data_IF_569520530314
#
_entry.id   IF_569520530314
#
_cell.length_a   1.000
_cell.length_b   1.000
_cell.length_c   1.000
_cell.angle_alpha   90.00
_cell.angle_beta   90.00
_cell.angle_gamma   90.00
#
_symmetry.space_group_name_H-M   'P 1'
#
loop_
_entity.id
_entity.type
_entity.pdbx_description
1 polymer ?
#
# COMPACT_ATOMS: atom_id res chain seq x y z
N UNK A 1 12.46 -36.87 -5.13
CA UNK A 1 12.87 -36.50 -6.14
C UNK A 1 13.00 -34.91 -5.92
N UNK A 2 13.73 -34.27 -5.82
CA UNK A 2 13.66 -33.26 -5.32
C UNK A 2 13.01 -32.07 -6.25
N UNK A 3 12.35 -31.01 -5.86
CA UNK A 3 11.42 -30.42 -6.92
C UNK A 3 12.76 -29.24 -7.10
N UNK A 4 12.59 -28.64 -8.22
CA UNK A 4 13.35 -27.66 -9.28
C UNK A 4 13.59 -25.82 -8.39
N UNK A 5 14.35 -25.67 -8.23
CA UNK A 5 14.57 -24.20 -8.02
C UNK A 5 13.86 -23.28 -8.67
N UNK A 6 13.06 -22.46 -8.29
CA UNK A 6 12.61 -21.00 -9.35
C UNK A 6 13.82 -20.55 -9.23
N UNK A 7 13.29 -19.23 -10.70
CA UNK A 7 14.17 -18.42 -11.24
C UNK A 7 13.71 -16.89 -10.08
N UNK A 8 14.85 -16.44 -9.46
CA UNK A 8 15.12 -15.55 -8.99
C UNK A 8 13.82 -14.28 -9.31
N UNK A 9 12.97 -13.50 -8.64
CA UNK A 9 12.27 -12.72 -9.24
C UNK A 9 13.66 -11.23 -9.38
N UNK A 10 13.17 -10.72 -10.20
CA UNK A 10 13.91 -9.50 -10.56
C UNK A 10 13.46 -8.47 -9.39
N UNK A 11 12.10 -8.15 -8.69
CA UNK A 11 12.08 -7.07 -7.31
C UNK A 11 11.18 -8.33 -6.98
N UNK A 12 10.35 -7.79 -5.60
CA UNK A 12 9.13 -8.14 -5.14
C UNK A 12 8.55 -6.75 -4.59
N UNK A 13 7.21 -6.74 -5.24
CA UNK A 13 6.48 -5.51 -4.52
C UNK A 13 5.46 -5.35 -3.61
N UNK A 14 5.64 -4.93 -2.29
CA UNK A 14 4.53 -5.22 -1.45
C UNK A 14 3.50 -4.15 -1.76
N UNK A 15 2.22 -4.07 -1.70
CA UNK A 15 1.22 -3.34 -2.26
C UNK A 15 0.53 -2.78 -1.18
N UNK A 16 0.39 -1.70 -0.43
CA UNK A 16 -0.58 -1.59 1.02
C UNK A 16 -1.38 -0.28 0.56
N UNK A 17 -2.60 -0.52 0.98
CA UNK A 17 -2.95 1.28 1.90
C UNK A 17 -2.42 1.48 3.25
N UNK A 18 -2.72 2.45 3.35
CA UNK A 18 -2.20 3.46 4.78
C UNK A 18 -3.34 2.39 5.83
N UNK A 19 -2.56 2.07 7.25
CA UNK A 19 -3.08 1.52 7.88
C UNK A 19 -3.61 -0.54 7.61
N UNK A 20 -3.04 -0.78 6.44
CA UNK A 20 -3.27 -2.61 6.07
C UNK A 20 -1.92 -3.22 6.31
N UNK A 21 -1.48 -3.04 7.33
CA UNK A 21 -0.18 -3.81 8.12
C UNK A 21 0.89 -3.92 7.44
N UNK A 22 1.56 -3.01 6.61
CA UNK A 22 2.59 -2.92 5.42
C UNK A 22 4.13 -3.32 6.28
N UNK A 23 4.22 -2.28 7.43
CA UNK A 23 5.31 -2.61 8.38
C UNK A 23 5.46 -3.87 8.43
N UNK A 24 4.23 -5.05 8.97
CA UNK A 24 4.47 -6.13 9.29
C UNK A 24 5.25 -7.30 8.54
N UNK A 25 4.55 -6.71 6.91
CA UNK A 25 5.26 -7.48 5.53
C UNK A 25 6.47 -6.81 5.61
N UNK A 26 6.95 -5.75 5.70
CA UNK A 26 8.49 -5.27 5.47
C UNK A 26 9.35 -5.97 6.49
N UNK A 27 8.61 -6.37 8.29
CA UNK A 27 9.64 -6.63 8.97
C UNK A 27 9.95 -8.35 8.65
N UNK A 28 9.48 -8.81 8.27
CA UNK A 28 9.36 -10.64 8.20
C UNK A 28 10.46 -10.37 6.90
N UNK A 29 10.11 -9.60 5.44
CA UNK A 29 11.14 -9.86 4.43
C UNK A 29 12.52 -9.81 5.10
N UNK A 30 12.59 -8.01 5.67
CA UNK A 30 13.63 -8.01 6.40
C UNK A 30 14.19 -8.47 6.83
N UNK A 31 14.13 -9.59 8.17
CA UNK A 31 14.54 -10.79 8.49
C UNK A 31 15.31 -11.68 7.94
N UNK A 32 15.06 -12.09 6.40
CA UNK A 32 15.37 -12.71 5.76
C UNK A 32 16.86 -11.92 4.88
N UNK A 33 18.24 -12.65 5.00
CA UNK A 33 19.27 -12.00 4.73
C UNK A 33 19.41 -12.05 2.71
N UNK A 34 18.13 -12.65 1.87
CA UNK A 34 18.29 -12.43 0.81
C UNK A 34 17.50 -11.38 0.21
N UNK A 35 16.82 -10.83 1.09
CA UNK A 35 16.25 -9.22 0.57
C UNK A 35 17.04 -8.64 0.99
N UNK A 36 16.77 -7.61 0.31
CA UNK A 36 17.24 -5.90 0.75
C UNK A 36 15.70 -4.84 0.73
N UNK A 37 15.03 -4.51 1.57
CA UNK A 37 13.93 -4.03 1.74
C UNK A 37 13.83 -2.51 1.92
N UNK A 38 13.39 -1.84 0.56
CA UNK A 38 13.23 -0.62 0.87
C UNK A 38 11.91 -0.07 1.47
N UNK A 39 11.75 0.41 2.81
CA UNK A 39 10.60 0.95 3.21
C UNK A 39 10.02 2.06 2.04
N UNK A 40 8.49 1.98 1.96
CA UNK A 40 8.34 3.63 1.63
C UNK A 40 8.76 4.10 0.57
N UNK A 41 9.45 3.25 -0.91
CA UNK A 41 10.15 4.27 -2.23
C UNK A 41 9.52 5.48 -2.18
N UNK A 42 8.52 5.87 -1.95
CA UNK A 42 7.75 7.20 -2.31
C UNK A 42 7.22 7.73 -1.64
N UNK A 43 7.84 7.64 -0.28
CA UNK A 43 7.32 8.48 0.85
C UNK A 43 8.11 10.20 0.48
N UNK A 44 8.07 11.03 0.58
CA UNK A 44 7.66 12.02 -0.03
C UNK A 44 9.04 13.01 1.10
N UNK A 45 9.47 12.59 2.33
CA UNK A 45 11.15 12.27 2.92
C UNK A 45 11.93 12.27 2.15
N UNK A 46 12.22 11.46 0.87
CA UNK A 46 13.11 10.77 0.71
C UNK A 46 13.65 11.99 -0.33
N UNK A 47 12.95 12.89 -0.77
CA UNK A 47 13.62 14.31 -1.81
C UNK A 47 14.34 14.32 -0.95
N UNK A 48 14.49 14.98 0.61
CA UNK A 48 15.54 15.61 1.18
C UNK A 48 16.34 15.10 2.43
N UNK A 49 16.00 13.73 2.35
CA UNK A 49 16.37 12.55 3.43
C UNK A 49 17.95 12.75 3.15
N UNK A 50 18.44 12.59 4.24
CA UNK A 50 19.71 12.94 4.61
C UNK A 50 20.33 11.74 5.26
N UNK A 51 21.00 11.21 5.47
CA UNK A 51 21.66 9.86 5.71
C UNK A 51 21.37 10.02 7.51
N UNK A 52 21.91 11.08 8.06
CA UNK A 52 21.72 11.32 9.72
C UNK A 52 20.01 11.18 9.69
N UNK A 53 19.26 11.21 8.76
CA UNK A 53 17.51 11.75 9.34
C UNK A 53 17.68 9.96 9.05
N UNK A 54 17.90 9.51 8.10
CA UNK A 54 17.65 7.98 8.00
C UNK A 54 17.65 7.17 8.76
N UNK A 55 19.27 7.48 9.71
CA UNK A 55 19.58 6.90 10.49
C UNK A 55 18.88 6.99 11.99
N UNK A 56 18.00 8.21 12.04
CA UNK A 56 17.15 8.00 13.05
C UNK A 56 16.56 7.11 13.58
N UNK A 57 16.92 6.24 14.61
CA UNK A 57 15.92 5.60 15.06
C UNK A 57 15.64 5.73 16.36
N UNK A 58 14.31 5.96 16.70
CA UNK A 58 13.62 6.42 18.09
C UNK A 58 13.08 5.10 18.36
N UNK A 59 13.63 4.68 19.38
CA UNK A 59 12.57 2.99 20.18
C UNK A 59 11.60 3.50 20.90
N UNK A 60 11.32 4.84 21.00
CA UNK A 60 9.85 5.07 21.37
C UNK A 60 8.67 5.36 20.76
N UNK A 61 9.01 5.92 19.40
CA UNK A 61 8.18 6.34 18.15
C UNK A 61 8.14 4.55 17.15
N UNK A 62 8.95 4.07 17.46
CA UNK A 62 8.80 2.60 17.13
C UNK A 62 7.65 1.48 18.26
N UNK A 63 7.78 1.81 19.69
CA UNK A 63 6.81 1.54 20.48
C UNK A 63 5.39 1.78 20.04
N UNK A 64 5.34 3.62 19.92
CA UNK A 64 4.18 4.35 19.76
C UNK A 64 3.35 3.84 17.98
N UNK A 65 4.12 3.40 17.46
CA UNK A 65 3.45 3.04 15.93
C UNK A 65 2.78 1.68 16.01
N UNK A 66 3.39 0.83 17.26
CA UNK A 66 3.35 -0.40 17.26
C UNK A 66 4.15 -1.43 16.17
N UNK A 67 5.81 -1.31 16.22
CA UNK A 67 6.63 -1.96 15.39
C UNK A 67 7.49 -2.77 16.19
N UNK A 68 7.66 -3.08 17.46
CA UNK A 68 8.30 -3.74 17.90
C UNK A 68 8.94 -4.93 17.08
N UNK A 69 10.08 -4.67 17.46
CA UNK A 69 11.02 -5.77 16.29
C UNK A 69 11.85 -5.39 15.34
N UNK A 70 12.09 -4.02 15.42
CA UNK A 70 12.78 -3.59 14.05
C UNK A 70 14.12 -3.54 14.45
N UNK A 71 15.11 -3.77 14.03
CA UNK A 71 16.59 -4.07 14.31
C UNK A 71 17.36 -3.07 13.78
N UNK A 72 17.01 -1.84 12.92
CA UNK A 72 17.11 -0.80 12.20
C UNK A 72 15.85 -0.29 11.99
N UNK A 73 16.81 1.34 11.81
CA UNK A 73 15.52 2.14 10.97
C UNK A 73 14.93 2.06 9.77
N UNK A 74 14.04 2.36 9.75
CA UNK A 74 12.87 2.09 8.58
C UNK A 74 13.96 2.63 7.45
N UNK A 75 14.71 3.75 7.43
CA UNK A 75 14.97 3.97 5.59
C UNK A 75 16.67 3.89 5.61
N UNK A 76 17.22 2.90 6.69
CA UNK A 76 18.34 2.05 6.68
C UNK A 76 18.61 1.70 5.22
N UNK A 77 18.70 1.17 5.00
CA UNK A 77 18.62 0.87 3.13
C UNK A 77 18.78 1.47 2.09
N UNK A 78 18.72 2.91 2.64
CA UNK A 78 19.11 4.19 1.61
C UNK A 78 19.95 4.96 2.41
N UNK A 79 20.73 4.58 2.95
CA UNK A 79 21.61 5.00 3.79
C UNK A 79 23.20 5.34 3.03
N UNK A 80 23.06 4.78 2.19
CA UNK A 80 24.72 4.19 1.44
C UNK A 80 24.07 5.10 0.01
N UNK A 81 22.67 5.24 -0.18
CA UNK A 81 22.32 6.04 -1.54
C UNK A 81 22.27 7.51 -1.44
N UNK A 82 22.00 7.48 -0.42
CA UNK A 82 21.73 9.45 0.25
C UNK A 82 22.93 10.18 0.31
N UNK A 83 22.86 11.04 -0.62
CA UNK A 83 23.31 12.28 -0.98
C UNK A 83 23.64 13.33 -0.07
N UNK A 84 24.26 14.16 0.23
CA UNK A 84 24.61 14.79 1.36
C UNK A 84 23.16 16.07 1.38
N UNK A 85 22.95 16.60 0.17
CA UNK A 85 21.95 17.94 0.25
C UNK A 85 21.27 17.21 -1.10
N UNK A 86 20.53 16.06 -1.73
CA UNK A 86 20.11 15.82 -2.64
C UNK A 86 19.11 14.57 -2.38
N UNK A 87 18.88 14.44 -1.23
CA UNK A 87 17.66 12.68 -0.90
C UNK A 87 18.62 12.11 -1.49
N UNK A 88 17.01 11.18 -2.00
CA UNK A 88 17.44 9.61 -2.56
C UNK A 88 17.80 10.02 -4.05
N UNK A 89 18.43 9.57 -4.88
CA UNK A 89 19.38 9.86 -6.07
C UNK A 89 17.57 9.64 -7.06
N UNK A 90 17.46 10.24 -8.34
CA UNK A 90 16.59 10.08 -9.00
C UNK A 90 14.72 10.02 -8.86
N UNK A 91 14.91 10.16 -7.02
CA UNK A 91 13.56 10.58 -6.40
C UNK A 91 12.98 11.24 -7.50
N UNK A 92 11.35 10.49 -8.13
CA UNK A 92 10.53 11.43 -8.68
C UNK A 92 9.51 12.28 -7.24
N UNK A 93 9.73 12.88 -6.86
CA UNK A 93 9.01 13.45 -5.81
C UNK A 93 7.93 13.98 -6.08
N UNK A 94 7.33 14.96 -7.14
CA UNK A 94 5.79 14.88 -7.45
C UNK A 94 5.43 13.44 -7.44
N UNK A 95 5.51 12.41 -7.70
CA UNK A 95 4.75 11.29 -7.93
C UNK A 95 4.55 10.26 -6.47
N UNK A 96 4.81 10.94 -5.04
CA UNK A 96 4.31 10.40 -4.24
C UNK A 96 3.44 10.39 -4.10
N UNK A 97 2.55 11.48 -4.30
CA UNK A 97 0.96 11.42 -4.50
C UNK A 97 0.67 12.06 -5.49
N UNK A 98 1.09 12.68 -6.99
CA UNK A 98 0.37 13.17 -7.79
C UNK A 98 0.35 11.91 -9.08
N UNK A 99 0.09 11.89 -9.71
CA UNK A 99 -0.81 11.20 -11.03
C UNK A 99 -0.73 9.62 -10.29
N UNK A 100 -1.69 9.39 -9.13
CA UNK A 100 -1.80 8.53 -8.44
C UNK A 100 -2.52 6.69 -9.07
N UNK A 101 -3.54 7.68 -9.69
CA UNK A 101 -4.50 6.60 -10.58
C UNK A 101 -4.06 6.64 -11.52
N UNK A 102 -3.76 7.97 -12.60
CA UNK A 102 -3.43 7.36 -14.06
C UNK A 102 -2.09 8.89 -13.80
N UNK A 103 -0.75 7.46 -15.07
CA UNK A 103 0.46 7.66 -14.65
C UNK A 103 0.62 8.00 -16.04
N UNK A 104 1.64 9.55 -16.22
CA UNK A 104 1.84 10.42 -17.15
C UNK A 104 3.26 9.21 -17.96
N UNK A 105 3.10 9.34 -19.61
CA UNK A 105 4.77 8.33 -20.01
C UNK A 105 5.85 9.20 -19.30
N UNK A 106 5.69 10.30 -18.89
CA UNK A 106 6.90 11.09 -18.41
C UNK A 106 7.20 10.11 -16.80
N UNK A 107 5.85 10.29 -16.05
CA UNK A 107 5.96 9.74 -14.58
C UNK A 107 6.39 8.07 -14.73
N UNK A 108 5.92 7.66 -15.97
CA UNK A 108 6.31 6.36 -15.85
C UNK A 108 7.76 6.09 -16.15
N UNK A 109 8.54 7.11 -17.06
CA UNK A 109 9.72 7.00 -17.18
C UNK A 109 10.77 7.03 -15.98
N UNK A 110 10.39 7.96 -15.41
CA UNK A 110 10.73 8.78 -13.92
C UNK A 110 10.89 7.55 -12.97
N UNK A 111 9.60 7.27 -12.74
CA UNK A 111 9.39 5.90 -11.65
C UNK A 111 10.63 4.57 -12.13
N UNK A 112 10.26 4.06 -13.38
CA UNK A 112 11.04 3.18 -13.96
C UNK A 112 12.87 3.39 -13.77
N UNK A 113 13.20 3.97 -14.06
CA UNK A 113 14.22 5.22 -13.88
C UNK A 113 14.79 4.43 -12.21
N UNK A 114 13.54 5.59 -11.60
CA UNK A 114 14.27 5.29 -9.84
C UNK A 114 13.95 3.69 -9.38
N UNK A 115 12.78 2.82 -9.65
CA UNK A 115 13.18 1.73 -8.88
C UNK A 115 13.89 0.74 -9.83
N UNK A 116 14.22 1.28 -11.22
CA UNK A 116 15.24 0.21 -11.59
C UNK A 116 17.33 0.61 -10.71
N UNK A 117 17.38 1.70 -10.33
CA UNK A 117 18.66 2.30 -9.91
C UNK A 117 18.44 1.48 -8.40
N UNK A 118 17.45 1.32 -7.64
CA UNK A 118 17.64 0.56 -6.47
C UNK A 118 17.33 -0.71 -6.17
N UNK A 119 16.89 -1.05 -7.37
CA UNK A 119 17.01 -2.97 -7.99
C UNK A 119 18.51 -3.35 -8.14
N UNK A 120 19.16 -2.56 -8.87
CA UNK A 120 20.40 -2.55 -9.21
C UNK A 120 21.47 -2.09 -8.19
N UNK A 121 21.29 -1.72 -7.06
CA UNK A 121 21.75 -1.34 -5.97
C UNK A 121 21.44 -2.54 -5.19
N UNK A 122 20.50 -2.89 -4.61
CA UNK A 122 20.37 -4.15 -4.07
C UNK A 122 20.89 -5.33 -4.96
N UNK A 123 20.84 -5.29 -6.39
CA UNK A 123 21.37 -6.80 -6.69
C UNK A 123 23.43 -6.71 -6.88
N UNK A 124 24.13 -5.45 -6.57
CA UNK A 124 25.30 -4.83 -6.70
C UNK A 124 25.75 -5.62 -4.85
N UNK A 125 24.73 -5.86 -3.91
CA UNK A 125 25.19 -6.67 -2.91
C UNK A 125 24.72 -8.21 -2.90
N UNK A 126 24.11 -8.52 -4.48
CA UNK A 126 24.24 -9.77 -3.73
C UNK A 126 22.43 -10.37 -3.72
N UNK A 127 21.36 -9.11 -3.42
CA UNK A 127 20.24 -9.21 -2.90
C UNK A 127 19.32 -9.00 -3.66
N UNK A 128 17.97 -10.05 -3.38
CA UNK A 128 16.58 -9.31 -4.28
C UNK A 128 15.92 -8.03 -3.49
N UNK A 129 16.13 -7.24 -4.33
CA UNK A 129 14.97 -6.07 -3.92
C UNK A 129 13.44 -6.08 -3.94
N UNK A 130 13.02 -5.60 -2.40
CA UNK A 130 12.08 -5.86 -2.09
C UNK A 130 11.35 -4.46 -1.63
N UNK A 131 10.10 -4.00 -2.40
CA UNK A 131 9.38 -2.74 -2.29
C UNK A 131 8.51 -2.53 -1.95
N UNK A 132 8.69 -2.10 -0.55
CA UNK A 132 7.32 -1.87 0.78
C UNK A 132 6.37 -0.59 0.21
N UNK A 133 5.10 -0.75 -0.27
CA UNK A 133 4.50 0.79 -1.27
C UNK A 133 3.34 0.78 -0.44
N UNK A 134 2.86 1.69 0.34
CA UNK A 134 1.62 2.21 0.90
C UNK A 134 0.94 3.44 0.19
N UNK A 135 2.03 3.64 -1.23
CA UNK A 135 1.55 4.99 -1.87
C UNK A 135 1.40 4.63 -3.62
N UNK A 136 1.10 3.48 -3.87
CA UNK A 136 0.64 2.41 -5.04
C UNK A 136 -0.68 1.80 -5.07
N UNK A 137 -1.26 2.15 -4.10
CA UNK A 137 -2.57 1.07 -4.63
C UNK A 137 -3.52 1.74 -5.30
N UNK A 138 -3.43 3.05 -5.79
CA UNK A 138 -4.02 3.31 -6.92
C UNK A 138 -3.61 3.01 -8.36
N UNK A 139 -2.28 2.73 -8.60
CA UNK A 139 -1.28 2.49 -9.47
C UNK A 139 -1.07 1.33 -9.79
N UNK A 140 -1.17 0.01 -9.15
CA UNK A 140 -0.57 -1.02 -9.07
C UNK A 140 -0.26 -1.83 -10.68
N UNK A 141 -1.15 -1.27 -11.83
CA UNK A 141 -0.42 -1.76 -13.23
C UNK A 141 0.42 -0.48 -13.88
N UNK A 142 0.42 0.21 -13.18
CA UNK A 142 1.97 0.32 -13.87
C UNK A 142 3.21 0.08 -12.75
N UNK A 143 2.74 -0.74 -11.40
CA UNK A 143 4.12 -0.57 -11.01
C UNK A 143 5.04 -2.22 -11.73
N UNK A 144 3.47 -3.08 -12.57
CA UNK A 144 3.87 -4.16 -13.11
C UNK A 144 4.75 -3.91 -14.07
N UNK A 145 4.80 -2.97 -14.75
CA UNK A 145 5.14 -2.66 -16.19
C UNK A 145 6.96 -2.07 -15.89
N UNK A 146 7.21 -1.72 -14.51
CA UNK A 146 8.29 -0.94 -13.78
C UNK A 146 8.95 -2.03 -14.23
N UNK A 147 9.35 -3.30 -13.66
CA UNK A 147 10.69 -4.22 -13.89
C UNK A 147 9.73 -5.39 -13.66
N UNK A 148 10.07 -5.35 -15.45
CA UNK A 148 9.03 -7.05 -15.71
C UNK A 148 9.69 -8.26 -15.18
N UNK A 149 9.04 -9.66 -14.88
CA UNK A 149 9.31 -10.78 -13.90
C UNK A 149 9.42 -10.66 -12.24
N UNK A 150 9.06 -9.19 -11.95
CA UNK A 150 8.41 -9.16 -10.41
C UNK A 150 7.57 -9.77 -10.27
N UNK A 151 7.54 -9.65 -8.63
CA UNK A 151 6.58 -10.88 -7.84
C UNK A 151 5.71 -9.51 -7.03
N UNK A 152 4.35 -9.40 -7.24
CA UNK A 152 3.17 -8.08 -6.64
C UNK A 152 2.58 -8.73 -5.30
N UNK A 153 2.93 -8.58 -4.03
CA UNK A 153 1.71 -8.21 -3.41
C UNK A 153 1.32 -7.78 -3.02
N UNK A 154 -0.22 -7.96 -2.31
CA UNK A 154 -1.04 -6.80 -2.04
C UNK A 154 -1.99 -7.31 -0.43
N UNK A 155 -1.60 -6.26 0.00
CA UNK A 155 -1.94 -6.74 1.44
C UNK A 155 -3.15 -5.96 1.81
N UNK A 156 -4.07 -6.54 2.26
CA UNK A 156 -5.70 -5.89 2.75
C UNK A 156 -6.06 -6.43 4.41
N UNK A 157 -6.95 -5.40 4.30
CA UNK A 157 -7.56 -5.37 6.29
C UNK A 157 -9.01 -5.12 6.30
N UNK A 158 -9.41 -5.58 7.39
CA UNK A 158 -11.04 -5.09 7.18
C UNK A 158 -10.91 -3.76 7.25
N UNK A 159 -11.77 -3.32 6.42
CA UNK A 159 -12.42 -1.87 5.95
C UNK A 159 -12.73 -0.81 6.95
N UNK A 160 -13.58 -1.41 7.85
CA UNK A 160 -13.97 -0.45 9.10
C UNK A 160 -12.94 -0.24 10.14
N UNK A 161 -11.86 -1.58 10.38
CA UNK A 161 -10.60 -1.69 11.03
C UNK A 161 -9.61 -0.49 10.84
N UNK A 162 -9.69 -0.41 9.38
CA UNK A 162 -8.79 0.18 8.98
C UNK A 162 -9.10 2.03 8.93
N UNK A 163 -10.71 2.07 8.38
CA UNK A 163 -11.27 3.23 8.71
C UNK A 163 -10.55 4.09 9.85
N UNK A 164 -11.44 3.28 10.82
CA UNK A 164 -10.95 3.60 12.53
C UNK A 164 -9.91 3.81 12.99
N UNK A 165 -9.05 2.93 12.25
CA UNK A 165 -7.27 3.27 12.54
C UNK A 165 -6.70 4.64 11.94
N UNK A 166 -7.21 4.83 10.68
CA UNK A 166 -6.93 6.52 9.67
C UNK A 166 -7.72 7.36 10.31
N UNK A 167 -8.77 7.24 11.16
CA UNK A 167 -9.62 8.46 11.55
C UNK A 167 -8.74 8.91 12.96
N UNK A 168 -8.01 7.92 13.89
CA UNK A 168 -7.25 8.06 14.89
C UNK A 168 -6.15 8.42 14.51
N UNK A 169 -5.48 8.76 13.38
CA UNK A 169 -4.68 9.95 13.07
C UNK A 169 -5.04 10.69 11.62
N UNK A 170 -6.40 11.39 11.51
CA UNK A 170 -6.98 11.58 10.26
C UNK A 170 -6.61 12.98 9.55
N UNK A 171 -5.98 13.72 10.75
CA UNK A 171 -5.26 14.69 9.87
C UNK A 171 -4.05 14.49 9.12
N UNK A 172 -3.45 13.19 8.97
CA UNK A 172 -2.69 12.58 8.19
C UNK A 172 -3.38 11.81 7.09
N UNK A 173 -3.55 10.93 7.64
CA UNK A 173 -4.38 10.08 6.44
C UNK A 173 -5.31 10.70 5.39
N UNK A 174 -6.37 11.32 6.13
CA UNK A 174 -7.21 11.76 5.32
C UNK A 174 -6.42 13.39 4.63
N UNK A 175 -5.56 13.86 5.56
CA UNK A 175 -5.05 14.83 4.65
C UNK A 175 -4.72 14.36 3.32
N UNK A 176 -3.43 13.13 3.06
CA UNK A 176 -3.19 12.74 2.07
C UNK A 176 -4.00 12.20 1.11
N UNK A 177 -5.44 11.53 1.30
CA UNK A 177 -6.16 11.19 0.61
C UNK A 177 -6.60 12.39 -0.36
N UNK A 178 -7.04 13.35 0.37
CA UNK A 178 -7.63 14.54 -0.34
C UNK A 178 -6.88 15.59 -0.96
N UNK A 179 -5.41 14.80 -0.59
CA UNK A 179 -4.71 15.50 -2.10
C UNK A 179 -4.62 14.99 -3.01
N UNK A 180 -4.35 13.48 -3.21
CA UNK A 180 -4.38 12.50 -3.90
C UNK A 180 -6.18 12.84 -4.78
N UNK A 181 -6.84 12.96 -4.41
CA UNK A 181 -8.33 12.97 -5.05
C UNK A 181 -8.30 14.51 -5.39
N UNK A 182 -8.02 15.49 -5.18
CA UNK A 182 -7.70 16.75 -5.84
C UNK A 182 -6.93 17.11 -6.76
N UNK A 183 -5.76 16.17 -6.99
CA UNK A 183 -4.73 16.30 -7.73
C UNK A 183 -5.94 15.27 -9.23
N UNK A 184 -6.34 14.24 -8.74
CA UNK A 184 -7.09 13.42 -10.20
C UNK A 184 -7.86 13.71 -10.08
N UNK A 185 -9.02 14.20 -9.62
CA UNK A 185 -10.22 14.79 -9.58
C UNK A 185 -10.69 16.21 -9.22
N UNK A 186 -10.26 16.88 -9.62
CA UNK A 186 -10.11 18.33 -8.88
C UNK A 186 -11.49 18.76 -8.52
N UNK A 187 -12.44 19.03 -9.76
CA UNK A 187 -13.45 19.69 -9.75
C UNK A 187 -14.71 19.06 -8.56
N UNK A 188 -14.50 18.11 -8.84
CA UNK A 188 -15.59 16.92 -8.25
C UNK A 188 -14.66 16.99 -6.06
N UNK A 189 -13.73 17.39 -6.09
CA UNK A 189 -13.28 17.34 -4.97
C UNK A 189 -13.56 18.30 -4.40
N UNK A 190 -13.25 19.50 -5.67
CA UNK A 190 -13.40 20.68 -5.11
C UNK A 190 -15.33 21.21 -4.57
N UNK A 191 -15.78 20.66 -5.18
CA UNK A 191 -17.27 20.58 -4.51
C UNK A 191 -17.71 20.12 -3.55
N UNK A 192 -17.35 18.29 -3.14
CA UNK A 192 -17.22 18.10 -2.01
C UNK A 192 -16.67 18.49 -0.69
N UNK A 193 -15.71 19.21 -1.24
CA UNK A 193 -14.84 20.14 -0.26
C UNK A 193 -14.29 21.50 -0.16
N UNK A 194 -15.33 22.61 -0.48
CA UNK A 194 -15.18 23.98 -1.34
C UNK A 194 -14.13 24.40 0.04
N UNK A 195 -13.63 23.89 1.92
CA UNK A 195 -12.90 24.96 2.36
C UNK A 195 -11.74 24.42 1.76
N UNK A 196 -11.22 23.75 1.49
CA UNK A 196 -9.70 23.26 0.98
C UNK A 196 -9.70 23.56 -0.36
N UNK A 197 -10.44 23.93 -1.35
CA UNK A 197 -10.37 24.22 -2.92
C UNK A 197 -9.30 25.49 -2.89
N UNK A 198 -9.34 26.58 -1.99
CA UNK A 198 -8.53 28.11 -2.36
C UNK A 198 -6.90 27.45 -1.51
N UNK A 199 -6.76 26.28 -1.31
CA UNK A 199 -5.54 25.98 -1.01
C UNK A 199 -4.14 25.79 -1.98
N UNK A 200 -3.18 26.42 -2.13
CA UNK A 200 -2.83 25.72 -3.30
C UNK A 200 -2.02 25.18 -2.91
N UNK A 201 -1.31 23.79 -3.72
CA UNK A 201 -0.58 22.78 -3.92
C UNK A 201 0.59 23.60 -2.51
N UNK A 202 1.50 24.64 -2.63
CA UNK A 202 2.50 24.72 -1.78
C UNK A 202 1.79 24.86 -0.33
N UNK A 203 0.74 25.63 -0.45
CA UNK A 203 -0.08 25.68 1.05
C UNK A 203 -0.66 24.68 1.62
N UNK A 204 -0.94 23.51 1.40
CA UNK A 204 -1.57 22.09 1.31
C UNK A 204 -0.52 21.65 1.84
N UNK A 205 0.99 21.83 1.36
CA UNK A 205 2.19 20.91 2.01
C UNK A 205 2.68 21.85 2.87
N UNK A 206 2.96 23.06 2.97
CA UNK A 206 3.44 23.72 3.58
C UNK A 206 3.02 24.44 4.87
N UNK A 207 1.83 24.80 4.71
CA UNK A 207 1.15 25.36 5.82
C UNK A 207 0.20 23.53 6.40
N UNK A 208 0.77 22.69 7.06
CA UNK A 208 0.61 21.47 7.41
C UNK A 208 -0.21 21.43 8.61
N UNK A 209 -0.23 22.53 8.91
CA UNK A 209 -0.82 23.14 10.62
C UNK A 209 -2.29 23.09 10.08
N UNK A 210 -2.44 23.82 9.42
CA UNK A 210 -3.70 25.05 8.71
C UNK A 210 -4.50 24.04 7.99
N UNK A 211 -3.70 22.92 6.84
CA UNK A 211 -4.63 21.87 6.47
C UNK A 211 -5.08 20.65 7.11
N UNK A 212 -4.27 20.33 8.11
CA UNK A 212 -4.55 19.34 9.36
C UNK A 212 -5.99 19.88 10.19
N UNK A 213 -5.84 21.00 10.38
CA UNK A 213 -6.73 21.56 10.92
C UNK A 213 -8.74 21.93 10.76
N UNK A 214 -8.24 22.21 9.46
CA UNK A 214 -9.14 21.89 8.22
C UNK A 214 -10.10 20.81 8.13
N UNK A 215 -9.60 19.77 8.00
CA UNK A 215 -9.75 18.48 7.88
C UNK A 215 -10.14 17.95 8.74
N UNK A 216 -9.63 18.61 10.62
CA UNK A 216 -10.18 18.21 11.69
C UNK A 216 -11.69 18.57 11.88
N UNK A 217 -12.04 19.65 11.32
CA UNK A 217 -13.41 20.12 11.47
C UNK A 217 -14.17 19.39 10.30
N UNK A 218 -13.68 18.52 9.68
CA UNK A 218 -14.78 17.92 8.18
C UNK A 218 -15.81 16.80 9.10
N UNK A 219 -16.76 16.92 9.09
CA UNK A 219 -17.51 15.51 9.32
C UNK A 219 -17.24 13.93 8.76
N UNK A 220 -17.59 13.26 9.82
CA UNK A 220 -16.96 11.78 9.16
C UNK A 220 -17.81 11.36 8.09
N UNK A 221 -18.81 11.86 8.11
CA UNK A 221 -20.08 11.64 6.83
C UNK A 221 -19.54 12.03 5.47
N UNK A 222 -18.92 13.24 5.57
CA UNK A 222 -18.62 13.89 4.60
C UNK A 222 -17.11 13.48 3.98
N UNK A 223 -16.24 12.98 4.99
CA UNK A 223 -14.85 12.40 4.69
C UNK A 223 -14.84 10.88 4.32
N UNK A 224 -15.87 9.79 4.84
CA UNK A 224 -15.97 8.34 5.03
C UNK A 224 -16.42 7.77 3.37
N UNK A 225 -16.91 8.66 2.40
CA UNK A 225 -16.88 8.00 0.55
C UNK A 225 -15.85 7.96 0.32
N UNK A 226 -14.83 9.23 0.98
CA UNK A 226 -13.52 9.27 -0.08
C UNK A 226 -12.86 8.08 0.55
N UNK A 227 -12.84 7.93 1.83
CA UNK A 227 -11.78 6.74 2.26
C UNK A 227 -12.30 5.33 1.33
N UNK A 228 -13.62 5.25 1.95
CA UNK A 228 -14.62 3.93 1.00
C UNK A 228 -14.12 3.65 -0.54
N UNK A 229 -14.05 5.40 -1.48
CA UNK A 229 -13.91 5.18 -2.59
C UNK A 229 -11.82 4.76 -2.95
N UNK A 230 -10.99 5.39 -1.85
CA UNK A 230 -9.79 4.55 -2.04
C UNK A 230 -9.88 3.75 -1.55
N UNK A 231 -10.05 2.80 -1.02
CA UNK A 231 -10.41 1.37 -0.40
C UNK A 231 -10.84 0.50 -1.51
N UNK A 232 -12.30 1.06 -2.10
CA UNK A 232 -12.70 0.34 -2.93
C UNK A 232 -11.54 0.24 -4.21
N UNK A 233 -10.92 1.39 -4.56
CA UNK A 233 -9.90 1.31 -5.79
C UNK A 233 -8.58 0.68 -5.45
N UNK A 234 -8.22 0.60 -4.67
CA UNK A 234 -7.06 -0.36 -3.81
C UNK A 234 -7.63 -1.79 -3.76
N UNK A 235 -8.46 -2.44 -3.49
CA UNK A 235 -9.20 -3.64 -3.29
C UNK A 235 -9.40 -4.36 -4.91
N UNK A 236 -9.93 -3.54 -5.93
CA UNK A 236 -10.16 -3.54 -7.06
C UNK A 236 -8.53 -3.65 -7.98
N UNK A 237 -7.48 -2.98 -7.73
CA UNK A 237 -5.77 -2.99 -8.29
C UNK A 237 -5.41 -4.20 -7.89
N UNK A 238 -5.99 -5.05 -6.46
CA UNK A 238 -5.26 -5.75 -5.48
C UNK A 238 -5.42 -6.90 -6.30
N UNK A 239 -7.02 -7.07 -6.77
CA UNK A 239 -7.33 -8.34 -7.49
C UNK A 239 -6.79 -8.25 -8.81
N UNK A 240 -6.72 -7.20 -9.50
CA UNK A 240 -6.32 -7.58 -11.24
C UNK A 240 -5.13 -7.68 -10.98
N UNK A 241 -4.10 -7.19 -10.53
CA UNK A 241 -2.97 -6.68 -10.67
C UNK A 241 -1.40 -7.42 -9.36
N UNK A 242 -2.25 -8.36 -8.43
CA UNK A 242 -1.31 -9.32 -7.35
C UNK A 242 -1.16 -10.43 -8.04
N UNK A 243 0.06 -10.98 -8.01
CA UNK A 243 0.12 -12.15 -8.31
C UNK A 243 0.08 -13.19 -6.65
N UNK A 244 0.28 -12.08 -5.45
CA UNK A 244 -0.55 -12.95 -4.18
C UNK A 244 -1.31 -11.51 -3.43
N UNK A 245 -2.45 -11.85 -2.68
CA UNK A 245 -3.38 -11.13 -1.62
C UNK A 245 -3.75 -11.46 -0.37
N UNK A 246 -2.46 -10.94 0.46
CA UNK A 246 -2.36 -10.87 2.28
C UNK A 246 -3.79 -10.50 2.65
N UNK A 247 -5.21 -11.00 2.53
CA UNK A 247 -5.82 -10.34 3.35
C UNK A 247 -6.14 -10.90 4.89
N UNK A 248 -5.57 -9.92 5.97
CA UNK A 248 -5.07 -10.25 7.02
C UNK A 248 -5.65 -10.34 8.27
N UNK A 249 -7.10 -10.24 7.68
CA UNK A 249 -8.50 -10.48 8.39
C UNK A 249 -9.09 -12.17 7.52
N UNK A 250 -8.67 -12.55 7.03
CA UNK A 250 -8.47 -13.68 6.39
C UNK A 250 -8.31 -15.22 7.53
N UNK A 251 -8.72 -15.97 7.89
CA UNK A 251 -8.76 -16.67 9.09
C UNK A 251 -8.91 -18.38 8.58
N UNK A 252 -9.13 -18.27 7.33
CA UNK A 252 -8.85 -19.92 6.85
C UNK A 252 -7.74 -20.22 6.26
N UNK A 253 -6.99 -20.61 6.85
CA UNK A 253 -5.51 -21.10 6.00
C UNK A 253 -5.44 -21.76 4.56
N UNK A 254 -6.56 -22.24 4.36
CA UNK A 254 -6.94 -23.20 2.76
C UNK A 254 -7.03 -22.19 1.91
N UNK A 255 -7.07 -20.98 1.76
CA UNK A 255 -7.66 -19.95 0.67
C UNK A 255 -6.44 -18.47 1.16
N UNK A 256 -5.88 -18.42 2.03
CA UNK A 256 -5.02 -17.60 2.37
C UNK A 256 -3.31 -17.49 1.73
N UNK A 257 -3.36 -16.70 0.59
CA UNK A 257 -2.04 -16.24 0.04
C UNK A 257 -0.73 -16.40 1.04
N UNK A 258 -0.95 -16.50 1.82
CA UNK A 258 0.20 -16.75 2.97
C UNK A 258 1.02 -17.65 2.88
N UNK A 259 0.19 -18.87 2.51
CA UNK A 259 1.12 -20.09 3.12
C UNK A 259 1.72 -19.85 1.43
N UNK A 260 0.66 -19.68 0.04
CA UNK A 260 1.05 -20.03 -1.30
C UNK A 260 2.84 -19.73 -1.42
N UNK A 261 2.65 -17.93 -0.77
CA UNK A 261 3.82 -16.99 -0.91
C UNK A 261 5.16 -17.58 -0.36
N UNK A 262 4.64 -18.24 1.15
CA UNK A 262 5.85 -19.03 1.80
C UNK A 262 6.04 -19.96 1.16
N UNK A 263 5.24 -20.62 0.22
CA UNK A 263 5.95 -22.17 -0.64
C UNK A 263 6.60 -21.34 -1.59
N UNK A 264 5.78 -20.48 -2.47
CA UNK A 264 7.23 -19.54 -3.11
C UNK A 264 8.51 -19.12 -3.19
N UNK A 265 8.44 -18.96 -1.62
CA UNK A 265 9.91 -17.93 -1.14
C UNK A 265 10.60 -18.93 -1.02
N UNK A 266 10.11 -19.99 -0.18
CA UNK A 266 11.15 -21.47 0.41
C UNK A 266 11.24 -21.89 -0.82
N UNK A 267 11.59 -21.87 -2.72
CA UNK A 267 11.92 -22.51 -3.49
C UNK A 267 12.70 -21.40 -4.11
N UNK A 268 12.89 -20.14 -3.49
CA UNK A 268 14.09 -19.17 -4.34
C UNK A 268 15.48 -19.98 -4.29
N UNK A 269 16.66 -19.96 -4.47
CA UNK A 269 18.05 -20.03 -4.33
C UNK A 269 18.11 -19.37 -2.78
N UNK A 270 18.96 -19.86 -2.25
CA UNK A 270 19.76 -19.36 -1.02
C UNK A 270 19.03 -19.31 0.45
N UNK A 271 17.85 -20.18 0.21
CA UNK A 271 16.49 -20.23 1.06
C UNK A 271 17.97 -20.71 2.52
N UNK A 272 17.65 -20.28 4.01
CA UNK A 272 18.44 -20.94 5.06
C UNK A 272 17.53 -21.89 5.22
N UNK A 273 18.14 -22.94 5.78
CA UNK A 273 17.15 -24.55 6.05
C UNK A 273 16.59 -23.78 7.62
N UNK A 274 17.30 -22.96 8.65
CA UNK A 274 16.70 -22.65 9.39
C UNK A 274 15.61 -21.44 9.57
N UNK A 275 15.17 -21.08 7.79
CA UNK A 275 14.49 -19.30 8.40
C UNK A 275 13.02 -19.59 8.52
N UNK A 276 12.45 -18.45 9.43
CA UNK A 276 11.02 -18.65 10.05
C UNK A 276 10.17 -17.76 9.32
N UNK A 277 10.34 -17.36 7.81
CA UNK A 277 9.78 -16.56 7.13
C UNK A 277 8.20 -16.80 6.61
N UNK A 278 8.19 -18.19 6.80
CA UNK A 278 6.79 -18.65 6.84
C UNK A 278 5.94 -18.44 7.94
N UNK A 279 6.60 -18.93 9.71
CA UNK A 279 6.07 -18.39 10.98
C UNK A 279 5.86 -17.17 10.86
N UNK A 280 6.92 -16.12 10.67
CA UNK A 280 6.82 -14.36 10.34
C UNK A 280 5.64 -13.94 9.99
N UNK A 281 5.38 -15.00 8.40
CA UNK A 281 4.04 -14.28 7.48
C UNK A 281 2.65 -15.23 8.58
N UNK A 282 3.18 -16.17 8.86
CA UNK A 282 1.35 -16.89 9.91
C UNK A 282 1.56 -15.80 11.00
N UNK A 283 2.59 -15.50 11.65
CA UNK A 283 2.27 -14.75 12.85
C UNK A 283 1.42 -13.24 12.72
N UNK A 284 1.31 -13.00 11.28
CA UNK A 284 1.05 -11.48 11.21
C UNK A 284 -0.77 -11.77 11.03
N UNK A 285 -1.01 -13.26 10.89
CA UNK A 285 -2.64 -13.77 11.13
C UNK A 285 -3.34 -13.60 12.87
N UNK A 286 -1.99 -13.26 13.66
CA UNK A 286 -2.46 -13.50 14.64
C UNK A 286 -1.72 -12.61 15.84
N UNK A 287 -1.76 -11.39 15.19
CA UNK A 287 -1.32 -10.20 15.69
C UNK A 287 -2.46 -9.11 16.55
N UNK A 288 -2.82 -9.29 17.67
CA UNK A 288 -3.93 -8.99 18.10
C UNK A 288 -4.32 -7.48 17.87
N UNK A 289 -3.27 -6.55 17.35
CA UNK A 289 -3.70 -5.01 17.46
C UNK A 289 -4.05 -4.74 15.76
N UNK A 290 -3.78 -5.48 14.96
CA UNK A 290 -5.12 -5.83 13.83
C UNK A 290 -6.09 -6.57 13.77
N UNK A 291 -6.70 -6.90 15.11
CA UNK A 291 -7.63 -7.54 15.35
C UNK A 291 -8.23 -6.49 16.19
N UNK A 292 -8.82 -5.27 15.75
CA UNK A 292 -9.27 -4.31 16.56
C UNK A 292 -10.52 -5.40 17.01
N UNK A 293 -10.99 -5.40 17.96
CA UNK A 293 -12.05 -6.24 18.12
C UNK A 293 -13.65 -5.30 18.05
N UNK A 294 -14.20 -5.05 16.66
CA UNK A 294 -15.23 -4.75 16.49
C UNK A 294 -16.47 -5.08 16.99
N UNK A 295 -16.77 -5.19 18.61
CA UNK A 295 -17.52 -6.06 19.62
C UNK A 295 -19.07 -5.72 19.26
N UNK A 296 -19.23 -5.06 17.79
CA UNK A 296 -20.88 -5.18 17.27
C UNK A 296 -20.53 -5.82 16.21
N UNK A 297 -21.53 -6.85 15.91
CA UNK A 297 -22.00 -7.68 14.46
C UNK A 297 -22.18 -5.92 13.74
N UNK A 298 -21.57 -5.38 13.16
CA UNK A 298 -21.87 -3.67 12.43
C UNK A 298 -22.39 -4.23 11.56
N UNK A 299 -23.80 -4.20 11.46
CA UNK A 299 -25.08 -3.95 10.02
C UNK A 299 -23.69 -3.35 8.98
N UNK A 300 -23.66 -3.44 8.02
CA UNK A 300 -23.48 -2.88 6.84
C UNK A 300 -23.93 -2.13 6.36
N UNK A 301 -25.02 -1.33 6.88
CA UNK A 301 -26.20 -0.98 6.52
C UNK A 301 -26.54 0.40 6.33
N UNK A 302 -25.80 1.22 7.04
CA UNK A 302 -25.85 2.66 6.52
C UNK A 302 -24.55 3.67 6.01
N UNK A 303 -23.45 3.04 5.37
CA UNK A 303 -22.63 4.35 4.79
C UNK A 303 -23.62 3.71 3.49
N UNK A 304 -23.83 4.82 3.03
CA UNK A 304 -24.12 5.09 2.05
C UNK A 304 -23.47 5.00 0.61
N UNK A 305 -22.59 3.74 0.24
CA UNK A 305 -22.07 3.33 -0.75
C UNK A 305 -22.77 3.98 -2.36
N UNK A 306 -24.35 4.80 -2.32
CA UNK A 306 -24.18 5.44 -3.59
C UNK A 306 -23.78 6.29 -4.25
N UNK A 307 -22.28 7.04 -3.08
CA UNK A 307 -21.35 7.84 -4.16
C UNK A 307 -20.39 7.25 -4.36
N UNK A 308 -19.90 5.70 -4.48
CA UNK A 308 -18.87 5.41 -4.85
C UNK A 308 -19.24 4.58 -6.17
N UNK A 309 -17.85 5.41 -7.23
CA UNK A 309 -17.55 4.91 -8.54
C UNK A 309 -16.91 3.96 -8.53
N UNK A 310 -17.14 2.95 -9.31
CA UNK A 310 -16.52 2.24 -9.95
C UNK A 310 -14.82 2.64 -10.60
N UNK A 311 -14.23 1.77 -10.05
CA UNK A 311 -12.42 2.24 -10.80
C UNK A 311 -12.80 1.94 -12.52
N UNK A 312 -12.40 3.29 -13.32
CA UNK A 312 -12.09 3.24 -14.48
C UNK A 312 -11.03 1.79 -15.21
N UNK A 313 -11.77 0.52 -14.57
CA UNK A 313 -10.71 -0.75 -15.04
C UNK A 313 -11.67 -1.53 -16.04
N UNK A 314 -11.68 -2.72 -17.20
CA UNK A 314 -11.75 -3.41 -17.74
C UNK A 314 -12.49 -4.15 -16.35
N UNK A 315 -14.24 -4.45 -16.99
CA UNK A 315 -15.12 -5.04 -15.89
C UNK A 315 -15.15 -6.34 -16.34
N UNK A 316 -14.81 -6.97 -17.62
CA UNK A 316 -14.80 -8.67 -17.75
C UNK A 316 -13.68 -9.17 -17.32
N UNK A 317 -12.43 -8.13 -16.86
CA UNK A 317 -11.23 -8.39 -17.00
C UNK A 317 -11.23 -8.63 -14.63
N UNK A 318 -12.29 -7.95 -14.54
CA UNK A 318 -12.43 -7.37 -13.14
C UNK A 318 -13.52 -8.76 -12.58
N UNK A 319 -14.52 -8.80 -13.19
CA UNK A 319 -15.25 -10.18 -12.99
C UNK A 319 -14.54 -11.13 -12.88
N UNK A 320 -13.94 -11.73 -13.96
CA UNK A 320 -13.09 -12.49 -13.73
C UNK A 320 -12.08 -13.03 -12.73
N UNK A 321 -11.01 -12.15 -12.56
CA UNK A 321 -10.48 -11.82 -11.37
C UNK A 321 -11.08 -11.93 -9.87
N UNK A 322 -12.24 -11.32 -9.95
CA UNK A 322 -13.34 -11.45 -8.47
C UNK A 322 -13.52 -12.92 -8.39
N UNK A 323 -13.87 -13.53 -9.88
CA UNK A 323 -14.36 -15.04 -9.23
C UNK A 323 -12.83 -16.05 -8.70
N UNK A 324 -12.10 -15.76 -9.20
CA UNK A 324 -10.87 -16.27 -8.62
C UNK A 324 -10.63 -15.93 -7.25
N UNK A 325 -10.72 -14.69 -7.14
CA UNK A 325 -10.13 -14.01 -6.15
C UNK A 325 -10.68 -14.07 -4.51
N UNK A 326 -12.61 -14.09 -4.64
CA UNK A 326 -13.65 -14.13 -3.77
C UNK A 326 -13.14 -15.32 -2.37
N UNK A 327 -12.93 -16.28 -3.01
CA UNK A 327 -12.66 -18.11 -1.33
C UNK A 327 -11.44 -17.01 -1.01
N UNK A 328 -10.19 -16.12 -1.33
CA UNK A 328 -9.04 -15.97 -0.94
C UNK A 328 -9.79 -14.71 0.35
N UNK A 329 -10.38 -13.98 -0.01
CA UNK A 329 -10.86 -12.61 0.42
C UNK A 329 -11.67 -13.01 1.78
N UNK A 330 -11.78 -12.36 3.00
CA UNK A 330 -12.52 -11.87 4.08
C UNK A 330 -13.93 -11.31 3.84
N UNK A 331 -15.00 -11.80 4.90
CA UNK A 331 -16.46 -11.43 4.08
C UNK A 331 -16.71 -9.91 4.16
N UNK A 332 -15.76 -9.12 4.80
CA UNK A 332 -15.70 -7.82 4.53
C UNK A 332 -15.44 -7.47 3.43
N UNK A 333 -14.27 -7.70 2.47
CA UNK A 333 -13.53 -7.51 1.17
C UNK A 333 -14.13 -8.07 0.40
N UNK A 334 -15.16 -9.15 0.22
CA UNK A 334 -15.91 -9.75 -0.68
C UNK A 334 -17.27 -8.82 -0.71
N UNK A 335 -17.62 -8.31 0.10
CA UNK A 335 -18.81 -7.06 0.04
C UNK A 335 -18.62 -6.11 -1.14
N UNK A 336 -17.65 -5.40 -0.43
CA UNK A 336 -16.88 -4.62 -1.63
C UNK A 336 -17.12 -4.91 -2.67
N UNK A 337 -15.94 -5.93 -3.22
CA UNK A 337 -15.91 -6.53 -4.42
C UNK A 337 -17.02 -6.99 -5.20
N UNK A 338 -17.99 -7.49 -4.58
CA UNK A 338 -19.27 -7.94 -4.80
C UNK A 338 -19.72 -6.06 -5.60
N UNK A 339 -19.98 -5.55 -4.96
CA UNK A 339 -20.58 -4.20 -5.35
C UNK A 339 -19.97 -3.61 -6.36
N UNK A 340 -18.59 -3.36 -6.47
CA UNK A 340 -17.70 -2.89 -7.31
C UNK A 340 -18.36 -3.95 -9.05
N UNK A 341 -18.32 -4.93 -8.76
CA UNK A 341 -18.68 -5.72 -10.16
C UNK A 341 -20.57 -6.05 -10.25
N UNK A 342 -21.33 -5.76 -9.39
CA UNK A 342 -22.69 -5.58 -9.91
C UNK A 342 -22.88 -3.66 -10.12
N UNK A 343 -22.41 -2.87 -10.04
CA UNK A 343 -22.97 -1.28 -10.32
C UNK A 343 -22.66 -1.43 -12.09
N UNK A 344 -23.75 -1.37 -12.03
CA UNK A 344 -24.14 -0.57 -13.49
C UNK A 344 -24.30 1.07 -13.65
N UNK A 345 -23.55 1.82 -14.80
CA UNK A 345 -24.21 2.71 -15.49
C UNK A 345 -25.93 2.33 -15.96
N UNK A 346 -26.88 1.64 -15.55
CA UNK A 346 -28.14 1.90 -16.00
C UNK A 346 -28.49 3.73 -15.56
N UNK A 347 -27.84 4.64 -16.21
CA UNK A 347 -28.40 6.18 -16.07
C UNK A 347 -28.31 6.69 -17.27
N UNK A 348 -29.17 5.95 -18.05
CA UNK A 348 -30.22 7.06 -19.02
C UNK A 348 -31.66 5.98 -18.90
N UNK A 349 -32.32 6.88 -18.48
CA UNK A 349 -33.79 7.08 -19.14
C UNK A 349 -33.94 8.59 -18.53
#
# INVERSE_FOLDING_TARGET
MTRPLLPLPAAVFCHAQWRTGSTAIFTAFRADPRFMCFYEPLHEGLRTMTKCKAMRYDPDDVRRMGHEGLTKPYFFEYCELLAPRHGAPAFPAHLSYGEFFEVSMTGLSELRAYFQLLAEFARSKDKIPVFCLNRSWGRMRTFRDLLPKSVHIFSLRNPCATWESQKARRSYFFAKLLYIYSMSEPEGTNEAFPEIADLSFFERVRTERTFKRKIAEISDDRIKPLFWQAYANALANGVLHADFILDLDQTNPGTDDRLALGHYLARLPGHPKDNDLLSHLRTLAREPHLHGECRTPMQFVHASWQGIEAPALDREELLASACQMAPKLSAANRDILSRLVVRRPDAVC
#
